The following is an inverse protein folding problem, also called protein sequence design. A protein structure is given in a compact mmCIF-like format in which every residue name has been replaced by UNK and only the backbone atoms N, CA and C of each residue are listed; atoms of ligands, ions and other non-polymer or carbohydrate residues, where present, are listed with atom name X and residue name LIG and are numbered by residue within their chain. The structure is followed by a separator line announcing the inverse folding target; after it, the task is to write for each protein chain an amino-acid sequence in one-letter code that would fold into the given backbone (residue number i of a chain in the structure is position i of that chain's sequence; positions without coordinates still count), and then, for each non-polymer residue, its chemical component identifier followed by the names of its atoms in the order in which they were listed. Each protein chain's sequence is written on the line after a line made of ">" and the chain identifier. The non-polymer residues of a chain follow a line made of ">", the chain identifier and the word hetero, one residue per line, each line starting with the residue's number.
data_IF_720407229139
#
_entry.id   IF_720407229139
#
_cell.length_a   1.000
_cell.length_b   1.000
_cell.length_c   1.000
_cell.angle_alpha   90.00
_cell.angle_beta   90.00
_cell.angle_gamma   90.00
#
_symmetry.space_group_name_H-M   'P 1'
#
loop_
_entity.id
_entity.type
_entity.pdbx_description
1 polymer ?
#
# COMPACT_ATOMS: atom_id res chain seq x y z
N UNK A 1 -12.61 22.70 20.61
CA UNK A 1 -13.35 21.58 20.57
C UNK A 1 -14.16 21.04 19.95
N UNK A 2 -14.19 20.34 18.62
CA UNK A 2 -15.05 20.12 17.79
C UNK A 2 -15.46 18.04 18.16
N UNK A 3 -16.28 17.76 17.81
CA UNK A 3 -16.91 16.43 18.67
C UNK A 3 -16.25 15.53 17.78
N UNK A 4 -15.64 14.28 18.43
CA UNK A 4 -15.36 13.20 17.74
C UNK A 4 -15.88 11.94 17.79
N UNK A 5 -17.21 12.02 17.52
CA UNK A 5 -18.49 11.34 18.14
C UNK A 5 -19.25 10.83 16.63
N UNK A 6 -18.27 11.33 15.37
CA UNK A 6 -18.79 10.54 14.39
C UNK A 6 -18.27 9.60 13.38
N UNK A 7 -17.32 9.04 14.02
CA UNK A 7 -16.26 7.73 13.69
C UNK A 7 -16.70 6.25 13.38
N UNK A 8 -17.85 6.02 14.29
CA UNK A 8 -18.38 4.16 13.88
C UNK A 8 -18.90 4.08 12.65
N UNK A 9 -19.79 4.97 12.00
CA UNK A 9 -20.51 4.43 10.89
C UNK A 9 -19.56 5.05 9.58
N UNK A 10 -17.82 5.11 9.75
CA UNK A 10 -17.36 5.49 9.17
C UNK A 10 -16.82 4.17 8.62
N UNK A 11 -16.77 3.20 8.78
CA UNK A 11 -16.17 1.27 8.30
C UNK A 11 -16.70 1.25 6.91
N UNK A 12 -18.10 1.80 7.13
CA UNK A 12 -18.75 1.48 5.70
C UNK A 12 -17.80 2.53 4.05
N UNK A 13 -17.57 3.57 4.73
CA UNK A 13 -17.69 4.73 3.55
C UNK A 13 -15.71 4.35 3.02
N UNK A 14 -14.86 4.14 3.95
CA UNK A 14 -14.22 3.48 3.47
C UNK A 14 -13.64 2.55 1.75
N UNK A 15 -14.60 2.08 1.78
CA UNK A 15 -14.42 0.93 1.13
C UNK A 15 -15.86 2.12 -0.49
N UNK A 16 -15.84 2.74 -0.42
CA UNK A 16 -16.42 3.41 -1.77
C UNK A 16 -15.39 4.11 -2.43
N UNK A 17 -14.18 4.45 -1.43
CA UNK A 17 -12.94 4.97 -2.38
C UNK A 17 -12.53 3.58 -3.21
N UNK A 18 -12.93 4.00 -4.69
CA UNK A 18 -12.96 3.30 -5.90
C UNK A 18 -10.97 2.89 -5.84
N UNK A 19 -10.47 3.65 -5.58
CA UNK A 19 -8.91 3.52 -5.52
C UNK A 19 -8.38 2.13 -5.33
N UNK A 20 -7.83 1.54 -6.35
CA UNK A 20 -6.94 0.09 -5.66
C UNK A 20 -5.65 -0.20 -4.44
N UNK A 21 -5.92 -1.10 -3.54
CA UNK A 21 -4.76 -0.87 -2.68
C UNK A 21 -3.31 -0.86 -3.15
N UNK A 22 -2.54 -0.42 -2.79
CA UNK A 22 -1.34 -0.11 -3.47
C UNK A 22 -0.04 -0.24 -2.41
N UNK A 23 1.03 0.03 -2.94
CA UNK A 23 2.49 0.04 -1.98
C UNK A 23 2.51 1.35 -2.52
N UNK A 24 2.60 1.81 -1.04
CA UNK A 24 3.41 3.39 -1.27
C UNK A 24 4.99 3.62 -0.31
N UNK A 25 5.86 3.87 -0.97
CA UNK A 25 7.10 3.94 -0.72
C UNK A 25 7.59 5.62 -0.61
N UNK A 26 7.78 5.55 0.82
CA UNK A 26 8.23 7.09 1.59
C UNK A 26 9.76 7.61 1.39
N UNK A 27 10.61 7.76 0.27
CA UNK A 27 11.89 7.99 0.68
C UNK A 27 12.58 9.09 -0.35
N UNK A 28 13.49 9.40 0.06
CA UNK A 28 14.21 10.95 -0.29
C UNK A 28 15.13 10.26 -1.55
N UNK A 29 15.79 9.05 -1.77
CA UNK A 29 16.62 8.61 -2.36
C UNK A 29 16.36 7.66 -3.61
N UNK A 30 15.34 6.64 -3.54
CA UNK A 30 14.81 6.21 -4.62
C UNK A 30 15.38 4.44 -4.79
N UNK A 31 16.49 4.02 -3.91
CA UNK A 31 16.91 3.14 -3.83
C UNK A 31 16.16 1.84 -3.47
N UNK A 32 14.95 2.35 -2.17
CA UNK A 32 13.98 1.02 -1.81
C UNK A 32 13.05 0.93 -3.09
N UNK A 33 12.46 1.81 -3.54
CA UNK A 33 11.40 1.96 -4.89
C UNK A 33 12.00 0.95 -6.06
N UNK A 34 13.86 1.05 -6.36
CA UNK A 34 14.08 0.34 -7.56
C UNK A 34 14.16 -1.14 -6.50
N UNK A 35 14.52 -1.20 -5.49
CA UNK A 35 15.42 -2.63 -4.73
C UNK A 35 13.32 -3.11 -4.66
N UNK A 36 12.35 -2.55 -4.24
CA UNK A 36 11.30 -3.05 -4.26
C UNK A 36 10.33 -3.59 -5.62
N UNK A 37 10.85 -2.55 -6.71
CA UNK A 37 10.21 -3.05 -7.96
C UNK A 37 11.05 -4.29 -8.60
N UNK A 38 12.11 -4.97 -8.30
CA UNK A 38 12.71 -5.94 -8.59
C UNK A 38 11.79 -7.22 -7.82
N UNK A 39 11.38 -7.00 -7.21
CA UNK A 39 10.16 -8.05 -6.23
C UNK A 39 8.71 -8.34 -6.15
N UNK A 40 8.55 -6.85 -6.65
CA UNK A 40 6.81 -6.82 -6.96
C UNK A 40 6.68 -7.22 -8.14
N UNK A 41 5.40 -8.01 -8.46
CA UNK A 41 4.91 -7.87 -9.39
C UNK A 41 4.06 -6.78 -10.45
N UNK A 42 4.18 -6.59 -11.98
CA UNK A 42 3.37 -5.84 -12.45
C UNK A 42 2.08 -5.16 -12.07
N UNK A 43 1.75 -6.19 -11.60
CA UNK A 43 -0.06 -6.16 -10.89
C UNK A 43 -0.12 -5.36 -9.90
N UNK A 44 0.89 -4.97 -9.22
CA UNK A 44 1.07 -4.09 -7.73
C UNK A 44 1.47 -2.62 -7.61
N UNK A 45 0.65 -2.12 -7.37
CA UNK A 45 0.96 -0.25 -7.88
C UNK A 45 1.82 -0.25 -7.03
N UNK A 46 2.54 0.31 -7.10
CA UNK A 46 3.69 1.21 -6.59
C UNK A 46 3.66 2.23 -6.91
N UNK A 47 3.45 3.55 -5.80
CA UNK A 47 3.62 4.94 -5.49
C UNK A 47 5.08 5.18 -4.67
N UNK A 48 5.93 6.20 -5.69
CA UNK A 48 6.82 6.98 -4.28
C UNK A 48 6.69 7.97 -3.87
N UNK A 49 7.29 8.47 -3.11
CA UNK A 49 6.69 9.36 -2.43
C UNK A 49 8.00 10.32 -1.78
N UNK A 50 7.85 11.50 -1.84
CA UNK A 50 9.45 12.46 -0.73
C UNK A 50 9.55 12.49 0.69
N UNK A 51 8.20 12.43 1.10
CA UNK A 51 7.82 13.55 2.27
C UNK A 51 6.94 12.00 2.95
N UNK A 52 7.18 12.50 4.70
CA UNK A 52 5.96 11.38 5.28
C UNK A 52 4.45 12.12 5.03
N UNK A 53 4.49 13.44 5.31
CA UNK A 53 3.31 13.92 4.58
C UNK A 53 2.38 13.76 3.42
N UNK A 54 3.46 13.70 2.25
CA UNK A 54 3.02 13.27 0.86
C UNK A 54 2.29 11.76 0.99
N UNK A 55 3.21 10.88 1.39
CA UNK A 55 2.68 9.58 1.84
C UNK A 55 1.63 9.25 2.42
N UNK A 56 0.93 9.96 3.42
CA UNK A 56 -0.28 10.59 4.61
C UNK A 56 -1.22 10.91 3.76
N UNK A 57 -0.78 12.05 3.11
CA UNK A 57 -1.80 12.60 2.09
C UNK A 57 -2.55 11.70 1.27
N UNK A 58 -1.47 10.55 0.48
CA UNK A 58 -2.41 9.75 -0.19
C UNK A 58 -2.85 8.57 0.22
N UNK A 59 -2.32 8.43 1.55
CA UNK A 59 -3.11 7.72 2.68
C UNK A 59 -4.93 7.89 2.66
N UNK A 60 -4.78 9.16 3.05
CA UNK A 60 -6.26 9.61 2.51
C UNK A 60 -7.12 9.50 1.37
N UNK A 61 -6.00 9.53 0.04
CA UNK A 61 -7.01 8.87 -1.08
C UNK A 61 -6.89 7.22 -1.39
N UNK A 62 -6.06 6.51 -0.44
CA UNK A 62 -5.40 5.29 -0.47
C UNK A 62 -5.91 4.30 0.66
N UNK A 63 -6.97 4.35 1.49
CA UNK A 63 -7.05 3.86 3.06
C UNK A 63 -6.59 2.49 3.46
N UNK A 64 -6.43 1.70 2.62
CA UNK A 64 -5.70 0.22 1.80
C UNK A 64 -4.71 0.39 1.42
N UNK A 65 -3.47 0.12 2.27
CA UNK A 65 -2.26 0.66 1.95
C UNK A 65 -0.91 -0.43 2.31
N UNK A 66 0.00 -0.66 1.85
CA UNK A 66 0.97 -1.14 2.46
C UNK A 66 2.13 -0.05 2.64
N UNK A 67 2.62 0.24 3.21
CA UNK A 67 3.53 1.61 3.53
C UNK A 67 4.74 1.05 3.37
N UNK A 68 6.39 1.79 3.13
CA UNK A 68 7.61 1.40 3.19
C UNK A 68 8.10 3.21 3.47
N UNK A 69 8.52 3.24 4.55
CA UNK A 69 8.67 4.45 4.98
C UNK A 69 10.34 4.60 5.73
N UNK A 70 10.98 5.38 4.54
CA UNK A 70 12.64 5.80 4.94
C UNK A 70 12.33 6.73 6.58
N UNK A 71 13.14 6.40 7.68
CA UNK A 71 13.43 6.79 8.56
C UNK A 71 14.92 7.33 8.37
N UNK A 72 14.42 8.51 8.99
CA UNK A 72 16.18 9.57 9.01
C UNK A 72 16.01 10.15 10.38
N UNK A 73 16.98 10.66 10.90
CA UNK A 73 16.91 11.90 11.52
C UNK A 73 16.27 13.01 11.65
N UNK A 74 15.61 13.61 10.14
CA UNK A 74 15.45 14.81 10.24
C UNK A 74 13.60 14.57 10.12
N UNK A 75 13.46 13.17 10.12
CA UNK A 75 11.89 12.70 9.92
C UNK A 75 11.11 11.88 11.16
N UNK A 76 12.26 11.81 11.64
CA UNK A 76 11.80 10.73 12.77
C UNK A 76 11.18 11.10 13.59
N UNK A 77 10.35 11.96 13.94
CA UNK A 77 9.22 12.78 15.20
C UNK A 77 7.80 12.47 14.24
N UNK A 78 7.98 13.28 13.02
CA UNK A 78 6.96 13.36 12.49
C UNK A 78 6.48 11.84 11.85
N UNK A 79 7.44 10.97 11.40
CA UNK A 79 7.02 9.61 11.21
C UNK A 79 6.57 8.49 12.29
N UNK A 80 6.97 9.08 13.72
CA UNK A 80 6.63 8.08 15.00
C UNK A 80 5.07 8.62 15.33
N UNK A 81 5.01 9.98 15.27
CA UNK A 81 3.58 10.93 15.72
C UNK A 81 2.85 10.11 14.50
N UNK A 82 2.79 9.99 13.43
CA UNK A 82 2.22 9.18 12.67
C UNK A 82 1.96 7.97 12.52
N UNK A 83 2.35 6.87 12.64
CA UNK A 83 3.07 5.72 13.12
C UNK A 83 2.22 5.60 14.29
N UNK A 84 1.77 5.92 15.57
CA UNK A 84 1.39 6.10 16.70
C UNK A 84 -0.40 6.57 16.74
N UNK A 85 -0.62 7.16 15.70
CA UNK A 85 -2.12 7.60 15.09
C UNK A 85 -2.45 6.14 14.08
N UNK A 86 -1.64 5.59 13.03
CA UNK A 86 -2.07 4.96 12.00
C UNK A 86 -3.04 4.11 12.25
N UNK A 87 -3.52 3.23 13.24
CA UNK A 87 -4.63 2.35 13.65
C UNK A 87 -5.76 2.65 13.68
N UNK A 88 -5.31 4.03 14.69
CA UNK A 88 -6.76 4.67 14.72
C UNK A 88 -7.32 5.63 13.22
N UNK A 89 -6.23 6.61 12.51
CA UNK A 89 -6.83 7.02 11.42
C UNK A 89 -6.94 6.15 9.97
N UNK A 90 -6.11 5.34 10.01
CA UNK A 90 -5.82 4.40 8.87
C UNK A 90 -5.76 2.77 9.21
N UNK A 91 -6.98 2.06 9.81
CA UNK A 91 -6.93 0.93 10.48
C UNK A 91 -6.89 -0.50 9.46
N UNK A 92 -6.97 -0.15 8.06
CA UNK A 92 -6.24 -0.82 6.88
C UNK A 92 -5.02 -0.82 6.40
N UNK A 93 -4.13 0.13 7.13
CA UNK A 93 -2.71 0.94 6.43
C UNK A 93 -1.51 -0.50 7.27
N UNK A 94 -1.03 -1.13 6.92
CA UNK A 94 0.57 -1.99 7.67
C UNK A 94 1.72 -0.79 7.17
N UNK A 95 2.39 -0.37 7.85
CA UNK A 95 3.97 0.25 7.63
C UNK A 95 5.10 -0.46 8.03
N UNK A 96 5.91 -0.51 7.32
CA UNK A 96 7.73 -0.93 7.27
C UNK A 96 8.16 -0.02 7.45
N UNK A 97 9.04 0.23 8.45
CA UNK A 97 10.12 1.21 8.17
C UNK A 97 11.18 0.63 7.62
N UNK A 98 12.14 1.13 6.79
CA UNK A 98 13.31 1.11 5.96
C UNK A 98 14.40 2.65 6.81
N UNK A 99 15.87 2.06 7.32
CA UNK A 99 17.05 2.83 7.71
C UNK A 99 17.97 2.78 7.47
N UNK A 100 18.98 4.04 7.27
CA UNK A 100 20.33 3.04 8.00
C UNK A 100 20.61 2.55 8.83
N UNK A 101 21.85 2.14 8.87
CA UNK A 101 22.27 1.17 9.49
C UNK A 101 22.15 1.66 10.58
N UNK A 102 23.02 3.32 10.53
CA UNK A 102 23.30 4.15 12.09
C UNK A 102 22.02 4.53 12.63
N UNK A 103 20.80 3.96 12.58
CA UNK A 103 19.52 3.61 12.78
C UNK A 103 19.14 2.66 13.39
N UNK A 104 20.04 2.00 13.82
CA UNK A 104 19.78 0.04 13.86
C UNK A 104 19.11 0.03 15.52
N UNK A 105 19.31 1.33 16.26
CA UNK A 105 19.01 1.49 17.82
C UNK A 105 17.48 1.67 17.96
N UNK A 106 17.05 2.34 17.02
CA UNK A 106 15.48 2.60 16.65
C UNK A 106 15.00 1.47 16.57
N UNK A 107 14.92 0.41 16.36
CA UNK A 107 13.96 -0.53 15.75
C UNK A 107 12.88 -1.03 16.71
N UNK A 108 13.17 -0.80 18.42
CA UNK A 108 12.27 -1.11 19.04
C UNK A 108 11.29 0.15 19.04
N UNK A 109 11.75 1.94 19.39
CA UNK A 109 10.79 2.19 19.58
C UNK A 109 10.16 2.77 18.17
N UNK A 110 10.70 2.25 16.49
CA UNK A 110 9.56 2.11 15.79
C UNK A 110 8.45 0.95 15.69
N UNK A 111 8.46 0.13 15.83
CA UNK A 111 7.99 -1.23 16.52
C UNK A 111 6.78 -0.86 17.31
N UNK A 112 7.15 -0.45 18.25
CA UNK A 112 6.35 0.30 20.02
C UNK A 112 5.17 1.39 19.28
N UNK A 113 5.78 2.24 18.35
CA UNK A 113 4.93 3.00 17.60
C UNK A 113 3.93 2.79 16.23
N UNK A 114 4.01 1.15 16.34
CA UNK A 114 3.33 0.46 15.13
C UNK A 114 3.50 -0.25 13.84
N UNK A 115 5.14 0.46 13.75
CA UNK A 115 5.47 0.04 12.36
C UNK A 115 5.65 -2.03 12.92
N UNK A 116 4.91 -2.74 11.74
CA UNK A 116 5.10 -3.89 11.51
C UNK A 116 6.18 -4.26 11.06
N UNK A 117 7.15 -3.84 10.30
CA UNK A 117 8.65 -4.26 10.33
C UNK A 117 9.76 -3.29 10.33
N UNK A 118 10.83 -3.36 10.63
CA UNK A 118 12.18 -2.69 10.95
C UNK A 118 13.30 -3.13 10.41
N UNK A 119 13.92 -2.05 8.95
CA UNK A 119 15.27 -3.16 7.96
C UNK A 119 15.95 -1.94 8.12
N UNK A 120 17.09 -2.03 8.30
CA UNK A 120 18.32 -1.13 7.75
C UNK A 120 19.32 -1.65 6.49
N UNK A 121 18.20 -2.47 5.68
CA UNK A 121 19.27 -3.48 4.64
C UNK A 121 18.37 -3.76 3.37
N UNK A 122 18.82 -3.22 2.30
CA UNK A 122 18.26 -3.10 1.22
C UNK A 122 18.36 -4.95 0.34
N UNK A 123 18.76 -6.00 1.08
CA UNK A 123 18.91 -6.70 0.88
C UNK A 123 17.40 -7.48 1.32
N UNK A 124 16.88 -7.08 2.11
CA UNK A 124 15.42 -7.53 2.71
C UNK A 124 14.51 -7.23 2.08
N UNK A 125 14.50 -6.10 0.82
CA UNK A 125 13.40 -5.75 -0.16
C UNK A 125 12.31 -6.91 -0.49
N UNK A 126 13.04 -7.92 -0.84
CA UNK A 126 12.28 -9.14 -0.85
C UNK A 126 11.14 -9.78 0.35
N UNK A 127 11.15 -9.32 1.57
CA UNK A 127 10.65 -9.90 2.35
C UNK A 127 10.03 -8.94 2.91
N UNK A 128 9.93 -7.34 2.53
CA UNK A 128 9.09 -6.56 2.79
C UNK A 128 8.18 -6.78 1.44
N UNK A 129 8.52 -7.00 0.15
CA UNK A 129 7.67 -7.21 -0.92
C UNK A 129 6.64 -8.32 -0.83
N UNK A 130 7.09 -9.45 0.05
CA UNK A 130 6.59 -10.62 0.19
C UNK A 130 5.25 -9.97 1.46
N UNK A 131 5.75 -9.45 2.44
CA UNK A 131 5.05 -8.81 3.36
C UNK A 131 3.54 -8.08 2.65
N UNK A 132 4.30 -7.03 1.65
CA UNK A 132 3.38 -6.16 1.33
C UNK A 132 2.46 -6.98 0.46
N UNK A 133 2.52 -7.68 -0.31
CA UNK A 133 1.38 -9.24 -1.50
C UNK A 133 0.48 -9.65 -0.48
N UNK A 134 0.94 -9.88 1.13
CA UNK A 134 0.83 -10.93 1.98
C UNK A 134 -0.71 -10.34 2.44
N UNK A 135 -0.37 -8.88 2.75
CA UNK A 135 -1.35 -7.39 3.46
C UNK A 135 -2.17 -7.40 2.36
N UNK A 136 -1.85 -6.89 1.14
CA UNK A 136 -3.12 -6.54 -0.07
C UNK A 136 -3.91 -7.50 -0.24
N UNK A 137 -3.37 -9.06 -0.58
CA UNK A 137 -4.69 -10.06 -0.62
C UNK A 137 -5.01 -10.71 0.47
N UNK A 138 -4.85 -10.06 1.46
CA UNK A 138 -5.73 -10.01 2.58
C UNK A 138 -6.86 -9.12 2.98
N UNK A 139 -6.64 -7.73 2.22
CA UNK A 139 -7.51 -6.81 2.23
C UNK A 139 -9.03 -7.03 1.87
N UNK A 140 -9.60 -7.11 2.47
CA UNK A 140 -11.48 -7.03 2.06
C UNK A 140 -11.45 -6.43 0.39
N UNK A 141 -11.88 -7.13 -0.58
CA UNK A 141 -12.07 -6.97 -1.45
C UNK A 141 -12.83 -5.58 -2.04
N UNK A 142 -13.06 -4.39 -2.54
CA UNK A 142 -14.48 -3.55 -2.94
C UNK A 142 -14.85 -4.33 -3.15
N UNK A 143 -16.64 -4.67 -2.72
CA UNK A 143 -17.67 -5.14 -3.14
C UNK A 143 -17.71 -4.23 -4.54
N UNK A 144 -17.79 -4.67 -5.65
CA UNK A 144 -18.77 -4.70 -6.72
C UNK A 144 -20.03 -4.20 -6.85
N UNK A 145 -20.37 -3.59 -7.09
CA UNK A 145 -21.47 -2.87 -7.26
C UNK A 145 -22.40 -4.04 -7.97
N UNK A 146 -23.53 -3.93 -7.94
CA UNK A 146 -24.75 -5.14 -8.47
C UNK A 146 -24.53 -5.07 -9.60
N UNK A 147 -24.51 -3.65 -10.32
CA UNK A 147 -24.12 -3.98 -12.16
C UNK A 147 -23.08 -4.16 -12.54
N UNK A 148 -21.59 -4.12 -11.87
CA UNK A 148 -20.51 -5.01 -11.93
C UNK A 148 -20.40 -5.98 -11.86
N UNK A 149 -21.06 -7.11 -10.87
CA UNK A 149 -20.74 -8.24 -10.36
C UNK A 149 -22.04 -8.82 -11.41
N UNK A 150 -23.08 -8.02 -12.34
CA UNK A 150 -24.07 -8.37 -13.32
C UNK A 150 -23.28 -8.50 -14.56
N UNK A 151 -22.51 -7.70 -15.18
CA UNK A 151 -21.41 -7.25 -15.80
C UNK A 151 -20.60 -8.29 -16.26
N UNK A 152 -20.16 -8.71 -15.01
CA UNK A 152 -18.44 -9.86 -15.24
C UNK A 152 -19.37 -11.22 -14.68
N UNK A 153 -20.68 -11.15 -14.70
CA UNK A 153 -21.33 -12.74 -14.60
C UNK A 153 -21.86 -13.12 -16.43
N UNK A 154 -22.18 -11.75 -17.15
CA UNK A 154 -22.41 -12.17 -18.60
C UNK A 154 -21.82 -13.16 -19.72
N UNK A 155 -22.07 -13.65 -20.37
CA UNK A 155 -21.63 -14.77 -21.12
C UNK A 155 -20.64 -14.13 -22.44
N UNK A 156 -20.96 -13.39 -22.90
CA UNK A 156 -19.93 -12.64 -23.75
C UNK A 156 -18.89 -12.16 -23.64
N UNK A 157 -18.56 -11.99 -22.48
CA UNK A 157 -17.21 -11.47 -21.95
C UNK A 157 -15.93 -12.07 -22.65
N UNK A 158 -16.10 -13.58 -22.28
CA UNK A 158 -15.27 -14.85 -22.21
C UNK A 158 -15.09 -14.69 -23.78
N UNK A 159 -16.18 -14.60 -24.89
CA UNK A 159 -16.01 -14.52 -26.24
C UNK A 159 -15.15 -13.36 -26.83
N UNK A 160 -15.01 -12.34 -26.62
CA UNK A 160 -14.51 -11.00 -26.67
C UNK A 160 -12.94 -11.08 -26.14
N UNK A 161 -12.59 -11.84 -25.26
CA UNK A 161 -11.42 -12.30 -25.38
C UNK A 161 -10.65 -13.27 -26.27
N UNK A 162 -11.06 -13.99 -26.48
CA UNK A 162 -10.99 -15.28 -28.11
C UNK A 162 -10.82 -14.81 -29.35
N UNK A 163 -11.49 -13.48 -29.67
CA UNK A 163 -11.41 -13.30 -31.09
C UNK A 163 -10.43 -12.33 -31.00
N UNK A 164 -9.70 -11.70 -30.54
CA UNK A 164 -8.13 -10.98 -30.43
C UNK A 164 -6.98 -12.34 -30.84
N UNK A 165 -7.05 -13.14 -30.28
CA UNK A 165 -6.17 -13.88 -30.55
C UNK A 165 -6.41 -15.23 -31.95
N UNK A 166 -7.52 -14.67 -32.57
CA UNK A 166 -7.85 -15.49 -34.20
C UNK A 166 -7.21 -14.52 -34.84
N UNK A 167 -7.53 -13.36 -34.96
CA UNK A 167 -6.71 -12.22 -36.27
C UNK A 167 -5.48 -12.00 -36.39
N UNK A 168 -4.61 -12.64 -35.18
CA UNK A 168 -3.20 -12.78 -35.25
C UNK A 168 -2.78 -14.00 -36.08
N UNK A 169 -2.92 -15.02 -36.53
CA UNK A 169 -2.60 -16.11 -37.03
C UNK A 169 -3.26 -15.86 -38.65
N UNK A 170 -2.43 -14.87 -39.15
CA UNK A 170 -2.80 -14.84 -40.84
C UNK A 170 -1.72 -15.98 -41.26
N UNK A 171 -2.28 -15.95 -42.90
CA UNK A 171 -2.00 -16.94 -43.59
C UNK A 171 -0.37 -16.96 -44.31
N UNK A 172 0.59 -17.77 -44.08
CA UNK A 172 1.94 -17.93 -44.86
C UNK A 172 2.01 -17.38 -45.79
#
# INVERSE_FOLDING_TARGET
>A
MTPVMEMVAHCGAWLELNQPPRVIVCERQGWWTVALRGYLSADVPLVETRTVASAWRLLAETPAAFVVAELCRANADALLDRLARQERDFPLVRVAVVADRSLAAWEWLVREAGAVHFTTSPREAAVLADMARRHLDQLPRPKKSLEEAIWDMLPWRRSASGQADREMAGPR
#
